data_IF_808612849451
#
_entry.id   IF_808612849451
#
_cell.length_a   1.000
_cell.length_b   1.000
_cell.length_c   1.000
_cell.angle_alpha   90.00
_cell.angle_beta   90.00
_cell.angle_gamma   90.00
#
_symmetry.space_group_name_H-M   'P 1'
#
loop_
_entity.id
_entity.type
_entity.pdbx_description
1 polymer ?
#
# COMPACT_ATOMS: atom_id res chain seq x y z
N UNK A 1 -14.31 19.99 30.54
CA UNK A 1 -13.40 18.97 30.22
C UNK A 1 -13.55 18.93 28.37
N UNK A 2 -12.67 19.38 27.74
CA UNK A 2 -12.73 19.52 26.27
C UNK A 2 -11.75 18.05 25.89
N UNK A 3 -12.60 17.85 24.80
CA UNK A 3 -12.02 16.44 24.11
C UNK A 3 -10.77 16.39 23.49
N UNK A 4 -10.44 14.56 23.91
CA UNK A 4 -8.46 14.42 23.06
C UNK A 4 -8.63 14.40 21.98
N UNK A 5 -8.80 15.71 21.03
CA UNK A 5 -8.12 15.90 19.75
C UNK A 5 -6.61 15.89 19.64
N UNK A 6 -6.60 14.58 18.43
CA UNK A 6 -5.40 14.49 17.89
C UNK A 6 -3.89 14.87 18.39
N UNK A 7 -3.88 13.69 19.48
CA UNK A 7 -2.07 13.54 19.56
C UNK A 7 -1.68 13.42 18.27
N UNK A 8 -0.91 14.54 17.95
CA UNK A 8 0.59 14.51 17.18
C UNK A 8 0.53 13.14 16.68
N UNK A 9 0.26 12.67 15.74
CA UNK A 9 0.96 10.82 15.56
C UNK A 9 2.38 11.10 14.96
N UNK A 10 3.22 11.68 15.89
CA UNK A 10 4.41 11.57 15.45
C UNK A 10 5.28 10.19 15.15
N UNK A 11 5.99 10.45 13.80
CA UNK A 11 6.69 9.17 13.89
C UNK A 11 7.28 8.68 14.46
N UNK A 12 7.60 7.74 15.15
CA UNK A 12 8.85 6.96 16.14
C UNK A 12 10.03 6.34 15.25
N UNK A 13 9.25 5.60 13.95
CA UNK A 13 10.35 5.11 13.39
C UNK A 13 9.82 5.13 11.91
N UNK A 14 11.01 4.77 10.82
CA UNK A 14 10.44 4.86 9.83
C UNK A 14 11.37 3.70 9.03
N UNK A 15 10.63 2.95 8.16
CA UNK A 15 11.52 1.93 7.49
C UNK A 15 10.91 2.08 5.61
N UNK A 16 12.19 2.24 5.09
CA UNK A 16 11.78 2.53 3.48
C UNK A 16 11.56 0.88 2.99
N UNK A 17 10.09 0.67 2.48
CA UNK A 17 10.50 -0.91 1.73
C UNK A 17 11.18 -1.04 0.54
N UNK A 18 12.38 -1.73 0.53
CA UNK A 18 12.62 -1.87 -0.38
C UNK A 18 12.54 -2.76 -1.62
N UNK A 19 12.32 -2.11 -3.06
CA UNK A 19 11.22 -3.06 -3.94
C UNK A 19 11.80 -4.08 -4.06
N UNK A 20 10.92 -5.06 -3.94
CA UNK A 20 11.48 -6.15 -4.18
C UNK A 20 10.91 -6.81 -5.35
N UNK A 21 11.48 -7.31 -6.34
CA UNK A 21 11.54 -7.13 -7.92
C UNK A 21 11.44 -5.78 -8.63
N UNK A 22 11.35 -4.60 -8.26
CA UNK A 22 11.41 -2.93 -9.00
C UNK A 22 9.73 -2.74 -8.84
N UNK A 23 9.39 -1.62 -8.23
CA UNK A 23 8.52 -1.22 -8.88
C UNK A 23 8.80 -0.59 -10.28
N UNK A 24 9.52 -0.68 -10.83
CA UNK A 24 9.78 -0.71 -12.23
C UNK A 24 10.00 -2.42 -13.05
N UNK A 25 8.98 -2.96 -12.84
CA UNK A 25 8.98 -4.07 -13.78
C UNK A 25 7.89 -3.41 -14.76
N UNK A 26 8.65 -2.48 -15.74
CA UNK A 26 7.68 -1.74 -16.64
C UNK A 26 6.09 -1.65 -16.84
N UNK A 27 5.63 -1.14 -14.85
CA UNK A 27 4.65 -1.49 -15.44
C UNK A 27 3.75 -0.50 -13.76
N UNK A 28 4.95 -0.33 -12.92
CA UNK A 28 4.87 0.82 -11.90
C UNK A 28 6.08 1.77 -12.42
N UNK A 29 5.35 2.54 -12.43
CA UNK A 29 6.91 3.88 -13.61
C UNK A 29 7.60 4.99 -12.36
N UNK A 30 7.22 4.70 -10.96
CA UNK A 30 7.85 5.64 -9.86
C UNK A 30 7.33 5.33 -9.11
N UNK A 31 7.63 5.71 -8.02
CA UNK A 31 6.79 5.68 -6.34
C UNK A 31 8.13 5.56 -5.55
N UNK A 32 6.94 5.77 -4.28
CA UNK A 32 7.65 4.95 -2.97
C UNK A 32 6.92 4.15 -1.93
N UNK A 33 7.48 3.36 -1.25
CA UNK A 33 6.28 2.48 0.05
C UNK A 33 7.24 2.89 1.04
N UNK A 34 6.21 2.94 2.36
CA UNK A 34 6.92 3.17 3.51
C UNK A 34 6.43 2.27 4.12
N UNK A 35 6.84 2.14 5.54
CA UNK A 35 6.27 1.93 7.18
C UNK A 35 6.76 2.88 8.05
N UNK A 36 5.84 3.27 8.98
CA UNK A 36 6.19 3.86 10.13
C UNK A 36 5.39 3.20 10.97
N UNK A 37 5.90 3.59 12.11
CA UNK A 37 5.75 3.64 13.51
C UNK A 37 5.03 4.25 13.88
N UNK A 38 3.68 4.36 14.33
CA UNK A 38 3.17 5.58 15.25
C UNK A 38 3.09 5.69 16.40
N UNK A 39 3.49 6.83 16.79
CA UNK A 39 3.51 6.73 18.90
C UNK A 39 2.54 6.71 19.43
N UNK A 40 1.92 6.29 18.93
CA UNK A 40 0.68 4.99 19.39
C UNK A 40 0.46 3.76 19.68
N UNK A 41 1.97 3.24 19.14
CA UNK A 41 2.17 1.64 18.55
C UNK A 41 1.98 1.34 17.38
N UNK A 42 1.08 1.95 17.34
CA UNK A 42 0.74 1.23 15.61
C UNK A 42 1.44 1.21 14.45
N UNK A 43 1.40 0.68 13.78
CA UNK A 43 1.97 0.67 12.25
C UNK A 43 1.06 1.69 10.67
N UNK A 44 1.79 1.96 10.40
CA UNK A 44 0.82 3.02 8.99
C UNK A 44 1.72 2.47 7.48
N UNK A 45 1.46 1.62 6.78
CA UNK A 45 1.70 1.46 5.83
C UNK A 45 1.51 2.64 5.08
N UNK A 46 2.51 3.29 4.06
CA UNK A 46 2.16 4.53 3.51
C UNK A 46 2.60 4.35 1.60
N UNK A 47 1.95 4.42 0.83
CA UNK A 47 2.69 4.61 -0.47
C UNK A 47 2.19 5.55 -1.31
N UNK A 48 2.82 5.63 -2.49
CA UNK A 48 2.67 6.48 -3.48
C UNK A 48 3.19 5.69 -4.54
N UNK A 49 2.55 5.65 -5.62
CA UNK A 49 3.06 4.58 -6.96
C UNK A 49 1.97 5.30 -8.18
N UNK A 50 2.71 5.22 -9.37
CA UNK A 50 2.31 5.55 -10.83
C UNK A 50 2.82 4.10 -11.53
N UNK A 51 1.32 3.18 -11.63
CA UNK A 51 1.19 2.29 -12.48
C UNK A 51 0.09 1.72 -13.97
N UNK A 52 0.40 1.29 -14.53
CA UNK A 52 -0.78 0.54 -15.32
C UNK A 52 -1.52 -0.62 -14.89
N UNK A 53 -2.64 0.01 -14.32
CA UNK A 53 -3.45 -1.01 -13.52
C UNK A 53 -3.65 -2.43 -14.09
N UNK A 54 -3.82 -2.00 -15.52
CA UNK A 54 -4.01 -3.20 -16.19
C UNK A 54 -2.55 -4.50 -16.52
N UNK A 55 -1.87 -3.85 -16.71
CA UNK A 55 -0.85 -4.78 -16.78
C UNK A 55 -0.43 -5.28 -15.33
N UNK A 56 -0.91 -5.04 -14.23
CA UNK A 56 -0.95 -5.54 -13.21
C UNK A 56 -1.31 -7.08 -12.91
N UNK A 57 0.17 -7.96 -12.83
CA UNK A 57 -0.62 -8.94 -12.55
C UNK A 57 -1.39 -9.52 -10.99
N UNK A 58 -2.31 -10.04 -10.85
CA UNK A 58 -2.99 -10.76 -9.92
C UNK A 58 -2.43 -11.60 -8.83
N UNK A 59 -1.96 -11.15 -7.21
CA UNK A 59 -1.05 -10.94 -6.78
C UNK A 59 0.30 -10.78 -6.81
N UNK A 60 0.75 -9.87 -7.27
CA UNK A 60 2.09 -8.91 -7.66
C UNK A 60 2.75 -8.46 -6.53
N UNK A 61 3.86 -9.18 -5.99
CA UNK A 61 4.18 -8.44 -5.07
C UNK A 61 4.79 -7.47 -4.85
N UNK A 62 5.09 -6.50 -4.43
CA UNK A 62 5.69 -4.79 -4.36
C UNK A 62 6.97 -5.25 -3.41
N UNK A 63 6.68 -5.70 -2.32
CA UNK A 63 7.81 -5.53 -1.36
C UNK A 63 7.25 -6.25 -0.11
N UNK A 64 8.04 -6.43 1.16
CA UNK A 64 7.67 -6.67 2.62
C UNK A 64 7.65 -6.00 3.51
N UNK A 65 6.56 -5.98 4.75
CA UNK A 65 6.99 -5.42 5.61
C UNK A 65 8.00 -5.96 6.62
N UNK A 66 8.48 -5.06 7.19
CA UNK A 66 9.43 -5.35 8.40
C UNK A 66 9.29 -5.78 9.20
N UNK A 67 9.98 -6.87 9.86
CA UNK A 67 9.67 -7.97 10.84
C UNK A 67 9.11 -7.70 12.02
N UNK A 68 9.02 -6.60 12.57
CA UNK A 68 8.55 -5.82 13.73
C UNK A 68 7.07 -5.31 13.10
N UNK A 69 6.80 -5.19 12.03
CA UNK A 69 6.05 -4.56 11.51
C UNK A 69 4.44 -5.55 11.25
N UNK A 70 4.36 -6.64 11.66
CA UNK A 70 3.79 -7.99 11.20
C UNK A 70 1.95 -7.25 11.67
N UNK A 71 1.19 -7.30 10.63
CA UNK A 71 -0.22 -7.44 11.24
C UNK A 71 -0.90 -8.71 11.88
N UNK A 72 -1.91 -8.11 12.90
CA UNK A 72 -2.28 -9.71 13.13
C UNK A 72 -3.52 -10.66 12.04
N UNK A 73 -3.75 -9.78 11.03
CA UNK A 73 -4.29 -10.45 10.14
C UNK A 73 -4.45 -9.76 8.57
N UNK A 74 -4.64 -10.59 7.52
CA UNK A 74 -4.48 -10.00 6.19
C UNK A 74 -5.16 -8.84 6.13
N UNK A 75 -4.63 -7.90 5.40
CA UNK A 75 -5.66 -6.67 4.96
C UNK A 75 -5.45 -6.31 4.10
N UNK A 76 -6.68 -5.99 3.63
CA UNK A 76 -7.27 -5.85 1.88
C UNK A 76 -8.16 -4.08 1.87
N UNK A 77 -7.48 -3.37 0.89
CA UNK A 77 -7.93 -1.89 1.34
C UNK A 77 -8.08 -1.89 -0.59
N UNK A 78 -8.47 -0.89 -0.52
CA UNK A 78 -9.29 -0.72 -1.81
C UNK A 78 -8.55 0.97 -2.13
N UNK A 79 -7.13 0.94 -3.26
CA UNK A 79 -7.01 2.19 -4.26
C UNK A 79 -8.76 2.64 -4.99
N UNK A 80 -9.31 3.52 -4.96
CA UNK A 80 -10.45 4.12 -5.79
C UNK A 80 -10.05 5.30 -6.70
N UNK A 81 -9.59 5.26 -7.80
CA UNK A 81 -10.12 6.47 -8.29
C UNK A 81 -11.15 6.44 -9.49
N UNK A 82 -11.70 7.49 -8.46
CA UNK A 82 -13.49 7.99 -9.08
C UNK A 82 -13.38 8.53 -10.68
N UNK A 83 -12.21 8.97 -11.04
CA UNK A 83 -12.14 9.72 -12.47
C UNK A 83 -12.68 8.62 -13.39
N UNK A 84 -11.46 7.37 -13.08
CA UNK A 84 -11.26 6.31 -14.11
C UNK A 84 -11.65 5.15 -13.61
N UNK A 85 -12.92 4.82 -12.60
CA UNK A 85 -13.50 3.60 -12.41
C UNK A 85 -11.94 2.84 -12.20
N UNK A 86 -11.21 3.08 -11.31
CA UNK A 86 -9.97 2.21 -11.56
C UNK A 86 -9.39 1.33 -10.32
N UNK A 87 -9.57 0.19 -9.86
CA UNK A 87 -9.03 -0.60 -8.78
C UNK A 87 -7.86 -1.27 -9.02
N UNK A 88 -7.12 -0.72 -7.77
CA UNK A 88 -6.00 -1.60 -7.38
C UNK A 88 -6.35 -1.97 -6.12
N UNK A 89 -6.46 -3.27 -5.56
CA UNK A 89 -6.33 -3.85 -4.25
C UNK A 89 -5.20 -4.25 -3.82
N UNK A 90 -5.06 -3.24 -2.67
CA UNK A 90 -3.38 -3.50 -1.84
C UNK A 90 -4.08 -4.74 -0.84
N UNK A 91 -3.13 -5.77 -0.94
CA UNK A 91 -3.30 -6.94 0.28
C UNK A 91 -1.99 -7.25 0.90
N UNK A 92 -1.95 -6.84 2.25
CA UNK A 92 -1.00 -7.21 3.55
C UNK A 92 -1.15 -8.55 3.97
N UNK A 93 -0.05 -9.57 3.58
CA UNK A 93 -0.22 -10.92 4.45
C UNK A 93 0.66 -10.46 6.00
N UNK A 94 -0.24 -11.59 7.08
CA UNK A 94 0.09 -11.79 7.86
C UNK A 94 0.97 -12.47 8.13
N UNK A 95 0.97 -13.93 7.51
CA UNK A 95 2.00 -15.30 6.86
C UNK A 95 3.30 -15.01 6.45
N UNK A 96 3.20 -14.13 5.79
CA UNK A 96 4.44 -14.24 4.77
C UNK A 96 5.23 -12.74 4.78
N UNK A 97 4.51 -11.53 5.57
CA UNK A 97 4.73 -9.84 5.23
C UNK A 97 4.40 -9.18 3.71
N UNK A 98 4.05 -9.92 3.01
CA UNK A 98 4.28 -9.75 1.51
C UNK A 98 3.08 -8.42 1.17
N UNK A 99 3.29 -7.36 0.86
CA UNK A 99 2.64 -6.53 0.01
C UNK A 99 2.34 -6.61 -1.17
N UNK A 100 0.90 -7.14 -2.08
CA UNK A 100 0.52 -7.32 -3.00
C UNK A 100 -0.22 -6.28 -3.41
N UNK A 101 0.10 -6.18 -4.84
CA UNK A 101 -1.18 -5.61 -5.90
C UNK A 101 -1.94 -6.07 -6.54
N UNK A 102 -2.92 -6.31 -6.82
CA UNK A 102 -3.90 -7.14 -7.01
C UNK A 102 -5.28 -6.46 -7.57
N UNK A 103 -5.80 -6.57 -9.15
CA UNK A 103 -6.96 -6.37 -10.12
C UNK A 103 -8.04 -6.77 -9.23
N UNK A 104 -9.06 -6.31 -9.40
CA UNK A 104 -10.16 -6.92 -8.96
C UNK A 104 -10.83 -7.44 -10.06
N UNK A 105 -11.26 -8.74 -9.66
CA UNK A 105 -11.87 -9.81 -11.10
C UNK A 105 -12.81 -8.95 -11.91
N UNK A 106 -13.42 -9.30 -13.13
CA UNK A 106 -14.52 -8.91 -13.18
C UNK A 106 -14.86 -6.83 -13.18
N UNK A 107 -13.98 -5.96 -13.45
CA UNK A 107 -13.83 -5.26 -13.43
C UNK A 107 -12.55 -4.83 -15.04
N UNK A 108 -13.47 -3.43 -15.55
CA UNK A 108 -12.69 -3.10 -17.04
C UNK A 108 -11.48 -1.98 -16.54
N UNK A 109 -10.36 -2.81 -15.94
CA UNK A 109 -9.15 -2.37 -15.64
C UNK A 109 -8.26 -1.50 -16.91
N UNK A 110 -8.20 -0.51 -16.82
CA UNK A 110 -8.01 0.76 -17.69
C UNK A 110 -6.58 0.24 -18.14
N UNK A 111 -6.29 1.13 -19.18
CA UNK A 111 -4.79 0.76 -19.83
C UNK A 111 -4.40 2.57 -19.55
N UNK A 112 -5.14 3.30 -19.16
CA UNK A 112 -4.32 4.25 -18.77
C UNK A 112 -3.12 4.24 -17.56
N UNK A 113 -2.56 5.00 -17.64
CA UNK A 113 -1.56 5.23 -16.18
C UNK A 113 -2.04 5.97 -15.56
N UNK A 114 -1.77 5.23 -14.08
CA UNK A 114 -2.48 5.62 -12.50
C UNK A 114 -1.63 6.46 -11.59
N UNK A 115 -1.82 7.32 -10.92
CA UNK A 115 -0.97 7.75 -9.56
C UNK A 115 -1.84 7.34 -8.72
N UNK A 116 -1.57 6.43 -7.48
CA UNK A 116 -2.12 6.05 -6.06
C UNK A 116 -1.66 6.57 -5.52
N UNK A 117 -2.48 6.81 -4.13
CA UNK A 117 -1.74 7.41 -2.83
C UNK A 117 -2.56 6.73 -1.92
N UNK A 118 -2.02 5.98 -1.20
CA UNK A 118 -3.00 5.22 0.36
C UNK A 118 -2.07 5.37 1.56
N UNK A 119 -2.90 5.31 2.62
CA UNK A 119 -2.61 4.90 3.75
C UNK A 119 -3.35 3.91 4.64
N UNK A 120 -2.14 2.98 5.34
CA UNK A 120 -2.99 1.85 5.84
C UNK A 120 -2.91 1.74 7.15
N UNK A 121 -3.31 2.15 8.16
CA UNK A 121 -3.50 1.74 9.78
C UNK A 121 -3.37 0.56 10.30
N UNK A 122 -2.27 -0.50 10.77
CA UNK A 122 -2.52 -1.55 11.34
C UNK A 122 -1.45 -1.77 12.59
#
# INVERSE_FOLDING_TARGET
MYNTKITQKSQSEFHAIADVAGVSTGQVADGYHNVSKMSNGQFRYSAHFTCYPSAIPNGNIVGYLPESANPYQTIYDYAYDVIGQRWVRIRIGNDNRSIQLMNLDGTNVTSAQVTLEYHIDF
#
